data_IF_277857072647
#
_entry.id   IF_277857072647
#
_cell.length_a   1.000
_cell.length_b   1.000
_cell.length_c   1.000
_cell.angle_alpha   90.00
_cell.angle_beta   90.00
_cell.angle_gamma   90.00
#
_symmetry.space_group_name_H-M   'P 1'
#
loop_
_entity.id
_entity.type
_entity.pdbx_description
1 polymer ?
#
# COMPACT_ATOMS: atom_id res chain seq x y z
N UNK A 1 -10.53 11.55 -7.52
CA UNK A 1 -10.79 11.22 -6.55
C UNK A 1 -11.67 10.49 -6.29
N UNK A 2 -12.44 9.82 -5.67
CA UNK A 2 -13.68 9.02 -4.99
C UNK A 2 -14.17 9.20 -3.82
N UNK A 3 -15.10 9.48 -3.35
CA UNK A 3 -15.79 8.98 -1.92
C UNK A 3 -15.56 7.37 -2.02
N UNK A 4 -15.31 7.08 -0.50
CA UNK A 4 -15.49 5.62 -0.37
C UNK A 4 -14.74 5.19 0.99
N UNK A 5 -14.78 4.28 1.92
CA UNK A 5 -14.37 3.62 2.90
C UNK A 5 -12.58 3.83 3.11
N UNK A 6 -12.12 4.38 4.16
CA UNK A 6 -10.86 4.45 4.10
C UNK A 6 -10.27 3.33 4.42
N UNK A 7 -9.25 2.62 3.41
CA UNK A 7 -8.70 0.98 3.59
C UNK A 7 -8.44 0.81 5.40
N UNK A 8 -7.46 2.06 5.84
CA UNK A 8 -7.06 2.40 7.14
C UNK A 8 -8.07 2.45 8.41
N UNK A 9 -8.99 3.63 8.59
CA UNK A 9 -9.26 3.89 9.46
C UNK A 9 -10.59 3.17 9.12
N UNK A 10 -10.92 3.25 8.31
CA UNK A 10 -12.78 3.03 7.92
C UNK A 10 -13.79 3.99 7.76
N UNK A 11 -13.05 5.00 8.19
CA UNK A 11 -14.12 6.89 7.82
C UNK A 11 -14.25 6.93 6.18
N UNK A 12 -15.62 6.93 5.93
CA UNK A 12 -16.10 7.60 5.06
C UNK A 12 -15.72 9.07 4.25
N UNK A 13 -14.95 8.96 3.11
CA UNK A 13 -14.27 10.32 3.25
C UNK A 13 -14.31 10.63 1.56
N UNK A 14 -13.53 11.72 0.92
CA UNK A 14 -12.47 11.99 -0.41
C UNK A 14 -11.45 10.87 0.07
N UNK A 15 -11.57 10.09 -0.95
CA UNK A 15 -10.03 8.84 -0.89
C UNK A 15 -9.22 9.50 -1.90
N UNK A 16 -8.13 9.26 -1.11
CA UNK A 16 -6.73 9.08 -2.27
C UNK A 16 -6.13 8.08 -2.38
N UNK A 17 -5.44 7.99 -3.79
CA UNK A 17 -5.06 6.06 -4.40
C UNK A 17 -3.71 5.89 -3.67
N UNK A 18 -3.08 5.36 -2.50
CA UNK A 18 -1.89 5.10 -2.17
C UNK A 18 -1.35 4.15 -2.85
N UNK A 19 -0.05 4.30 -3.32
CA UNK A 19 0.45 2.89 -3.60
C UNK A 19 1.38 2.17 -2.93
N UNK A 20 1.26 0.63 -2.37
CA UNK A 20 2.13 -0.11 -1.64
C UNK A 20 3.33 0.35 -1.51
N UNK A 21 3.82 -0.09 -3.19
CA UNK A 21 5.12 -0.08 -3.47
C UNK A 21 5.31 1.32 -4.19
N UNK A 22 6.01 2.73 -3.62
CA UNK A 22 6.38 3.27 -4.33
C UNK A 22 7.39 4.26 -5.21
N UNK A 23 7.91 5.32 -6.42
CA UNK A 23 9.17 5.19 -6.47
C UNK A 23 9.15 4.37 -8.05
N UNK A 24 10.00 3.90 -8.02
CA UNK A 24 10.10 2.77 -9.34
C UNK A 24 8.99 1.73 -9.86
N UNK A 25 8.54 1.25 -8.60
CA UNK A 25 7.28 0.34 -8.48
C UNK A 25 6.12 0.72 -8.63
N UNK A 26 5.76 2.14 -8.76
CA UNK A 26 4.60 2.67 -8.97
C UNK A 26 3.39 1.84 -10.03
N UNK A 27 3.85 1.57 -11.41
CA UNK A 27 3.90 0.84 -12.28
C UNK A 27 3.28 -0.36 -11.95
N UNK A 28 4.35 -1.35 -11.20
CA UNK A 28 3.78 -2.64 -10.47
C UNK A 28 3.04 -2.53 -9.96
N UNK A 29 2.73 -1.62 -8.93
CA UNK A 29 1.55 -1.62 -8.00
C UNK A 29 0.43 -1.36 -8.36
N UNK A 30 -0.04 -0.44 -9.43
CA UNK A 30 -0.60 -0.63 -10.44
C UNK A 30 -1.24 -1.66 -10.80
N UNK A 31 -0.02 -2.43 -12.16
CA UNK A 31 -0.73 -3.57 -12.40
C UNK A 31 -1.43 -4.61 -11.45
N UNK A 32 -0.24 -5.25 -10.89
CA UNK A 32 -0.90 -6.28 -9.61
C UNK A 32 -1.88 -5.63 -8.36
N UNK A 33 -2.46 -4.69 -8.60
CA UNK A 33 -3.80 -4.31 -7.54
C UNK A 33 -3.06 -4.00 -6.36
N UNK A 34 -2.02 -3.42 -6.48
CA UNK A 34 -0.76 -3.19 -4.76
C UNK A 34 -1.02 -1.84 -4.48
N UNK A 35 -2.70 -1.60 -4.70
CA UNK A 35 -2.83 -0.11 -4.18
C UNK A 35 -3.99 -0.05 -3.50
N UNK A 36 -4.12 0.95 -2.36
CA UNK A 36 -5.20 0.97 -1.40
C UNK A 36 -5.68 2.73 -1.43
N UNK A 37 -6.83 2.94 -1.13
CA UNK A 37 -7.09 4.08 -1.24
C UNK A 37 -7.09 4.19 0.14
N UNK A 38 -7.22 5.71 0.33
CA UNK A 38 -6.31 6.65 2.09
C UNK A 38 -7.51 7.39 2.41
N UNK A 39 -8.33 7.68 3.12
CA UNK A 39 -8.34 9.44 3.55
C UNK A 39 -6.89 10.28 3.49
N UNK A 40 -7.27 11.19 3.14
CA UNK A 40 -6.00 12.20 2.95
C UNK A 40 -5.37 13.36 3.53
N UNK A 41 -6.15 13.38 4.71
CA UNK A 41 -4.96 13.25 5.76
C UNK A 41 -5.06 13.41 6.75
N UNK A 42 -5.97 12.00 7.18
CA UNK A 42 -5.43 11.37 8.24
C UNK A 42 -4.04 10.10 7.78
N UNK A 43 -4.94 9.21 7.48
CA UNK A 43 -4.16 8.24 6.69
C UNK A 43 -3.35 8.51 5.79
N UNK A 44 -3.19 9.24 4.73
CA UNK A 44 -2.34 9.18 3.38
C UNK A 44 -1.08 10.47 3.87
N UNK A 45 -1.61 11.50 4.01
CA UNK A 45 0.08 12.25 3.67
C UNK A 45 -0.10 13.37 4.63
N UNK A 46 -0.80 13.69 5.76
CA UNK A 46 -0.67 14.62 6.36
C UNK A 46 -0.90 14.48 8.03
N UNK A 47 -1.67 13.32 8.48
CA UNK A 47 -1.71 12.42 9.68
C UNK A 47 -0.91 12.20 10.53
N UNK A 48 -0.22 11.99 11.85
CA UNK A 48 0.25 11.23 12.92
C UNK A 48 0.93 10.29 12.32
N UNK A 49 -0.06 9.32 11.70
CA UNK A 49 -0.21 7.80 11.34
C UNK A 49 0.01 7.62 9.94
N UNK A 50 -0.60 8.60 9.31
CA UNK A 50 -0.26 8.80 7.97
C UNK A 50 0.94 7.94 7.08
N UNK A 51 0.45 7.57 6.11
CA UNK A 51 1.46 6.53 5.47
C UNK A 51 2.84 7.17 4.73
N UNK A 52 2.54 8.51 4.81
CA UNK A 52 4.05 9.18 4.07
C UNK A 52 4.39 9.81 5.30
N UNK A 53 4.14 9.69 6.66
CA UNK A 53 4.88 10.17 7.48
C UNK A 53 5.17 9.23 8.92
N UNK A 54 4.52 7.96 8.65
CA UNK A 54 4.82 7.08 9.53
C UNK A 54 5.16 5.91 9.39
N UNK A 55 6.20 5.19 9.77
CA UNK A 55 7.00 4.20 9.26
C UNK A 55 6.44 2.91 8.98
N UNK A 56 5.76 2.96 10.84
CA UNK A 56 5.03 1.60 11.18
C UNK A 56 3.79 1.83 9.91
N UNK A 57 3.19 2.55 10.08
CA UNK A 57 1.92 2.32 8.64
C UNK A 57 2.60 1.81 7.73
N UNK A 58 3.73 2.53 6.93
CA UNK A 58 4.04 2.34 5.31
C UNK A 58 4.36 0.78 5.80
N UNK A 59 5.13 -0.23 6.89
CA UNK A 59 5.81 -0.95 6.98
C UNK A 59 4.50 -2.31 7.04
N UNK A 60 3.39 -2.03 7.71
CA UNK A 60 1.93 -2.95 7.94
C UNK A 60 2.06 -2.53 5.79
N UNK A 61 1.55 -1.55 5.66
CA UNK A 61 1.01 -1.81 4.21
C UNK A 61 1.90 -2.25 3.29
N UNK A 62 3.83 -2.65 3.12
CA UNK A 62 4.11 -3.35 2.22
C UNK A 62 4.20 -5.24 2.83
N UNK A 63 4.13 -4.94 3.92
CA UNK A 63 4.02 -6.43 4.97
C UNK A 63 2.54 -7.00 3.61
N UNK A 64 1.70 -6.21 3.97
CA UNK A 64 0.01 -6.66 3.44
C UNK A 64 -0.11 -6.45 1.61
N UNK A 65 1.13 -5.51 1.44
CA UNK A 65 0.97 -5.52 -0.04
C UNK A 65 2.21 -6.93 -0.67
N UNK A 66 2.99 -7.43 0.39
CA UNK A 66 3.60 -8.21 -0.21
C UNK A 66 2.90 -10.00 0.04
N UNK A 67 2.35 -9.69 1.16
CA UNK A 67 1.15 -10.91 1.31
C UNK A 67 0.21 -11.18 0.10
N UNK A 68 -0.46 -10.19 -0.23
CA UNK A 68 -1.26 -10.65 -1.52
C UNK A 68 -0.84 -10.59 -2.47
N UNK A 69 0.11 -9.81 -3.09
CA UNK A 69 1.13 -10.61 -4.22
C UNK A 69 1.52 -11.94 -4.12
N UNK A 70 1.65 -12.18 -2.90
CA UNK A 70 1.94 -13.83 -3.00
C UNK A 70 1.26 -14.84 -2.95
N UNK A 71 0.11 -14.16 -2.11
CA UNK A 71 -1.51 -15.09 -2.15
C UNK A 71 -2.26 -15.09 -3.44
N UNK A 72 -2.38 -14.17 -4.27
CA UNK A 72 -2.44 -14.01 -5.94
C UNK A 72 -2.18 -14.44 -6.70
N UNK A 73 -0.57 -14.58 -6.78
CA UNK A 73 0.09 -15.15 -7.75
C UNK A 73 0.88 -16.61 -7.23
N UNK A 74 0.54 -17.16 -6.00
CA UNK A 74 1.16 -18.24 -5.66
C UNK A 74 2.50 -18.12 -5.90
N UNK A 75 3.35 -16.97 -5.30
CA UNK A 75 5.04 -16.48 -5.38
C UNK A 75 5.34 -16.74 -3.71
N UNK A 76 6.46 -17.44 -3.81
CA UNK A 76 7.73 -17.28 -2.48
C UNK A 76 8.38 -16.03 -2.31
N UNK A 77 8.57 -15.99 -1.65
CA UNK A 77 9.39 -14.75 -0.75
C UNK A 77 10.85 -14.20 -1.96
N UNK A 78 11.18 -15.32 -2.84
CA UNK A 78 12.28 -15.04 -3.59
C UNK A 78 11.95 -14.34 -4.76
N UNK A 79 10.68 -14.65 -5.00
CA UNK A 79 9.80 -14.37 -6.45
C UNK A 79 9.57 -13.24 -6.71
N UNK A 80 8.48 -12.73 -5.36
CA UNK A 80 8.77 -11.22 -4.89
C UNK A 80 9.65 -10.54 -4.93
N UNK A 81 10.99 -10.68 -4.03
CA UNK A 81 12.17 -10.15 -4.41
C UNK A 81 12.75 -9.72 -6.00
N UNK A 82 11.87 -10.56 -6.79
CA UNK A 82 12.80 -10.57 -8.24
C UNK A 82 11.85 -9.25 -8.89
N UNK A 83 10.48 -9.10 -8.49
CA UNK A 83 9.70 -8.21 -8.87
C UNK A 83 9.52 -6.94 -8.06
N UNK A 84 10.18 -6.71 -6.60
CA UNK A 84 10.52 -6.00 -5.93
C UNK A 84 10.94 -5.21 -4.95
N UNK A 85 12.08 -6.24 -5.30
CA UNK A 85 13.69 -6.03 -4.68
C UNK A 85 14.09 -6.21 -3.43
N UNK A 86 13.22 -6.09 -2.40
CA UNK A 86 12.96 -6.33 -1.03
C UNK A 86 12.22 -7.16 -0.33
N UNK A 87 12.68 -7.72 0.25
CA UNK A 87 11.45 -8.75 1.75
C UNK A 87 11.02 -7.40 2.65
N UNK A 88 9.73 -7.56 2.82
CA UNK A 88 9.04 -6.66 4.09
C UNK A 88 8.36 -8.04 4.84
N UNK A 89 8.47 -8.89 4.79
CA UNK A 89 8.02 -10.40 5.98
C UNK A 89 9.16 -10.48 6.64
#
# INVERSE_FOLDING_TARGET
MKYGYCFLCGKWSLLERHHIFGGAYRKKSEKYGLVVDLCGIECHREGPNAAHRNKETMDKLHQYGQKKYMCEHNANIDEFRQEFGKNYL
#
